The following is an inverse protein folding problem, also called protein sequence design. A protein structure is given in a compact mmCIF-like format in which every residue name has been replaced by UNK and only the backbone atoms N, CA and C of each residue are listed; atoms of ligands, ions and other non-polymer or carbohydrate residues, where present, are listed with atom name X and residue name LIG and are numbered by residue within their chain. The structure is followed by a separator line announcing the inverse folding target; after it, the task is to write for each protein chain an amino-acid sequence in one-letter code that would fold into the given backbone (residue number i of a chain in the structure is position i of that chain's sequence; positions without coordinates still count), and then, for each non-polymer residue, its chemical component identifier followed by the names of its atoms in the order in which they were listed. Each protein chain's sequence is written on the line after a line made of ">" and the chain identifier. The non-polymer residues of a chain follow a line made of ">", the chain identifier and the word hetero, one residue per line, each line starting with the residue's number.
data_IF_967420531989
#
_entry.id   IF_967420531989
#
_cell.length_a   1.000
_cell.length_b   1.000
_cell.length_c   1.000
_cell.angle_alpha   90.00
_cell.angle_beta   90.00
_cell.angle_gamma   90.00
#
_symmetry.space_group_name_H-M   'P 1'
#
loop_
_entity.id
_entity.type
_entity.pdbx_description
1 polymer ?
#
# COMPACT_ATOMS: atom_id res chain seq x y z
N UNK A 1 10.90 -2.32 16.67
CA UNK A 1 11.32 -2.65 17.31
C UNK A 1 10.79 -4.05 16.73
N UNK A 2 11.32 -5.00 16.90
CA UNK A 2 10.70 -6.16 16.36
C UNK A 2 10.57 -6.85 17.46
N UNK A 3 9.59 -8.06 17.51
CA UNK A 3 8.55 -8.47 18.90
C UNK A 3 9.66 -9.25 19.89
N UNK A 4 9.07 -9.15 20.99
CA UNK A 4 9.38 -9.42 22.43
C UNK A 4 9.83 -10.58 22.62
N UNK A 5 8.76 -10.96 21.26
CA UNK A 5 9.41 -12.69 21.55
C UNK A 5 10.36 -13.35 20.35
N UNK A 6 10.65 -12.63 19.74
CA UNK A 6 11.60 -12.93 18.53
C UNK A 6 13.21 -13.29 19.44
N UNK A 7 13.82 -14.60 19.42
CA UNK A 7 15.22 -14.96 19.12
C UNK A 7 15.45 -14.68 18.02
N UNK A 8 16.60 -13.45 17.80
CA UNK A 8 16.94 -13.48 16.63
C UNK A 8 17.68 -14.79 16.01
N UNK A 9 17.65 -15.15 15.06
CA UNK A 9 19.44 -15.95 14.47
C UNK A 9 20.10 -15.29 14.21
N UNK A 10 21.22 -16.36 13.85
CA UNK A 10 22.86 -15.93 14.17
C UNK A 10 22.69 -15.00 12.76
N UNK A 11 21.86 -15.84 11.38
CA UNK A 11 21.88 -14.49 9.90
C UNK A 11 20.95 -13.35 10.49
N UNK A 12 19.96 -13.25 11.17
CA UNK A 12 19.30 -11.84 11.48
C UNK A 12 19.90 -11.05 12.27
N UNK A 13 20.73 -11.85 13.21
CA UNK A 13 21.57 -10.93 13.90
C UNK A 13 22.97 -10.07 12.92
N UNK A 14 23.58 -11.02 11.98
CA UNK A 14 24.36 -10.47 10.94
C UNK A 14 24.16 -9.34 10.60
N UNK A 15 22.31 -9.77 9.58
CA UNK A 15 22.09 -8.78 8.79
C UNK A 15 21.48 -6.90 9.57
N UNK A 16 20.88 -7.25 10.43
CA UNK A 16 21.05 -6.70 11.92
C UNK A 16 21.95 -5.73 11.81
N UNK A 17 23.15 -6.41 11.73
CA UNK A 17 24.36 -5.73 12.29
C UNK A 17 25.15 -5.28 11.00
N UNK A 18 24.77 -5.16 9.79
CA UNK A 18 25.28 -4.94 8.31
C UNK A 18 24.06 -3.94 7.72
N UNK A 19 23.08 -3.82 8.18
CA UNK A 19 21.74 -2.74 7.93
C UNK A 19 21.73 -1.67 9.16
N UNK A 20 21.60 -0.99 8.86
CA UNK A 20 21.68 0.41 9.71
C UNK A 20 19.80 0.28 10.24
N UNK A 21 18.89 -1.31 10.42
CA UNK A 21 17.93 -1.32 10.42
C UNK A 21 17.35 -1.06 12.37
N UNK A 22 17.71 0.22 12.39
CA UNK A 22 17.31 0.62 13.81
C UNK A 22 16.32 -0.10 14.48
N UNK A 23 16.32 -0.60 15.50
CA UNK A 23 15.16 -1.33 16.51
C UNK A 23 14.27 -0.34 16.80
N UNK A 24 14.53 1.12 16.87
CA UNK A 24 13.37 1.80 16.95
C UNK A 24 13.87 2.51 15.71
N UNK A 25 12.92 2.33 14.53
CA UNK A 25 12.12 3.30 13.61
C UNK A 25 12.07 5.04 14.09
N UNK A 26 13.05 5.88 14.26
CA UNK A 26 12.87 7.08 14.15
C UNK A 26 11.64 7.70 12.97
N UNK A 27 10.74 7.67 13.74
CA UNK A 27 10.04 8.24 13.12
C UNK A 27 10.20 9.96 12.22
N UNK A 28 9.53 10.37 11.02
CA UNK A 28 10.13 11.43 10.47
C UNK A 28 9.87 12.59 11.69
N UNK A 29 10.50 13.51 12.16
CA UNK A 29 10.22 14.55 12.85
C UNK A 29 10.68 15.61 12.39
N UNK A 30 9.70 16.13 11.07
CA UNK A 30 9.87 17.38 10.69
C UNK A 30 10.01 19.30 11.13
N UNK A 31 9.63 18.74 12.36
CA UNK A 31 9.87 20.04 13.55
C UNK A 31 10.68 19.88 13.94
N UNK A 32 11.72 18.90 14.06
CA UNK A 32 12.92 18.77 14.51
C UNK A 32 14.00 20.00 14.19
N UNK A 33 14.40 20.91 15.56
CA UNK A 33 15.68 21.47 14.80
C UNK A 33 16.71 20.78 13.67
N UNK A 34 17.27 19.66 13.69
CA UNK A 34 17.96 18.71 12.50
C UNK A 34 17.51 19.02 11.30
N UNK A 35 15.66 19.05 11.56
CA UNK A 35 15.50 18.89 9.86
C UNK A 35 15.02 20.63 9.35
N UNK A 36 14.75 21.39 10.24
CA UNK A 36 15.06 23.05 10.00
C UNK A 36 16.08 23.52 9.81
N UNK A 37 17.48 22.80 9.85
CA UNK A 37 18.50 22.82 9.39
C UNK A 37 19.49 22.48 8.20
N UNK A 38 18.08 21.67 7.52
CA UNK A 38 18.48 21.00 6.22
C UNK A 38 19.16 19.52 6.33
N UNK A 39 19.04 18.77 7.59
CA UNK A 39 18.78 17.05 7.77
C UNK A 39 17.56 16.88 6.73
N UNK A 40 18.12 15.62 6.10
CA UNK A 40 16.83 14.70 5.31
C UNK A 40 16.40 14.07 7.21
N UNK A 41 14.50 13.97 6.66
CA UNK A 41 14.33 12.34 7.79
C UNK A 41 14.35 11.35 6.40
N UNK A 42 14.12 10.14 7.24
CA UNK A 42 13.96 9.03 6.26
C UNK A 42 13.07 8.03 7.03
N UNK A 43 11.89 7.86 6.43
CA UNK A 43 10.94 6.39 6.93
C UNK A 43 11.61 5.10 6.16
N UNK A 44 11.46 4.04 7.01
CA UNK A 44 11.50 2.85 5.62
C UNK A 44 9.78 2.17 6.14
N UNK A 45 9.85 1.72 4.36
CA UNK A 45 8.67 1.52 4.29
C UNK A 45 8.76 -0.16 3.03
N UNK A 46 7.67 -1.00 4.04
CA UNK A 46 8.02 -2.34 3.33
C UNK A 46 7.40 -1.90 1.50
N UNK A 47 7.89 -2.85 0.47
CA UNK A 47 7.03 -3.04 -0.85
C UNK A 47 5.68 -3.65 -0.61
N UNK A 48 4.51 -2.91 -1.39
CA UNK A 48 3.23 -3.69 -1.27
C UNK A 48 3.19 -4.82 -2.50
N UNK A 49 2.62 -6.01 -1.20
CA UNK A 49 2.06 -6.77 -3.16
C UNK A 49 1.41 -5.99 -3.93
N UNK A 50 1.34 -6.61 -5.51
CA UNK A 50 0.20 -6.01 -6.29
C UNK A 50 -1.02 -7.25 -6.73
N UNK A 51 -0.50 -8.10 -6.48
CA UNK A 51 -1.76 -9.04 -6.26
C UNK A 51 -3.30 -8.92 -6.02
N UNK A 52 -4.20 -8.49 -6.84
CA UNK A 52 -5.40 -7.84 -7.40
C UNK A 52 -5.71 -6.59 -7.20
N UNK A 53 -4.37 -6.22 -7.26
CA UNK A 53 -4.78 -4.45 -7.39
C UNK A 53 -5.89 -4.03 -8.95
N UNK A 54 -5.68 -4.66 -9.53
CA UNK A 54 -6.66 -4.78 -11.30
C UNK A 54 -8.08 -4.34 -10.64
N UNK A 55 -8.23 -5.49 -9.73
CA UNK A 55 -9.50 -5.39 -9.15
C UNK A 55 -9.68 -4.06 -8.31
N UNK A 56 -8.69 -3.72 -7.87
CA UNK A 56 -8.74 -2.24 -6.32
C UNK A 56 -8.97 -1.14 -7.24
N UNK A 57 -8.15 -1.06 -8.74
CA UNK A 57 -8.10 -0.01 -9.59
C UNK A 57 -9.22 0.21 -10.02
N UNK A 58 -10.44 -1.14 -10.55
CA UNK A 58 -11.42 -0.86 -11.26
C UNK A 58 -13.08 -1.18 -10.55
N UNK A 59 -12.68 -0.04 -8.92
CA UNK A 59 -13.30 0.22 -7.80
C UNK A 59 -13.87 1.50 -7.88
N UNK A 60 -15.08 1.81 -8.42
CA UNK A 60 -15.79 3.40 -8.72
C UNK A 60 -15.22 3.89 -6.85
N UNK A 61 -14.80 5.65 -7.60
CA UNK A 61 -14.39 6.71 -6.58
C UNK A 61 -15.83 7.15 -5.41
N UNK A 62 -16.89 6.45 -5.63
CA UNK A 62 -18.55 6.83 -4.96
C UNK A 62 -18.14 5.44 -4.01
N UNK A 63 -17.50 4.17 -3.99
CA UNK A 63 -17.13 3.22 -3.19
C UNK A 63 -16.56 3.35 -2.21
N UNK A 64 -15.58 4.12 -2.34
CA UNK A 64 -14.93 4.60 -1.18
C UNK A 64 -15.39 5.71 -0.40
N UNK A 65 -15.85 6.49 -0.83
CA UNK A 65 -16.80 7.37 -0.19
C UNK A 65 -17.83 6.98 0.25
N UNK A 66 -18.45 6.13 -0.41
CA UNK A 66 -19.36 5.25 0.68
C UNK A 66 -19.16 4.92 1.75
N UNK A 67 -17.75 4.33 1.56
CA UNK A 67 -17.48 2.73 2.78
C UNK A 67 -16.92 3.74 3.70
N UNK A 68 -16.26 5.22 3.61
CA UNK A 68 -16.08 6.06 4.86
C UNK A 68 -17.48 6.86 5.41
N UNK A 69 -18.67 6.95 4.68
CA UNK A 69 -19.76 7.85 5.10
C UNK A 69 -19.97 6.77 6.11
N UNK A 70 -20.25 5.17 5.86
CA UNK A 70 -20.51 4.38 6.54
C UNK A 70 -19.63 3.88 7.92
N UNK A 71 -18.85 4.73 8.19
CA UNK A 71 -18.14 4.36 9.12
C UNK A 71 -18.41 4.75 10.22
N UNK A 72 -18.54 4.72 12.01
CA UNK A 72 -18.56 5.29 12.93
C UNK A 72 -17.34 6.28 12.84
N UNK A 73 -17.48 7.94 13.46
CA UNK A 73 -17.02 8.70 13.74
C UNK A 73 -15.82 8.17 14.15
N UNK A 74 -15.74 7.58 14.65
CA UNK A 74 -13.93 7.20 15.64
C UNK A 74 -13.33 6.96 15.02
N UNK A 75 -13.71 6.17 13.93
CA UNK A 75 -13.00 5.03 13.07
C UNK A 75 -13.01 5.06 11.34
N UNK A 76 -13.53 6.60 11.28
CA UNK A 76 -13.57 7.56 9.95
C UNK A 76 -12.59 7.58 9.02
N UNK A 77 -12.65 6.14 7.91
CA UNK A 77 -11.17 6.68 7.15
C UNK A 77 -11.35 8.23 6.31
N UNK A 78 -10.27 8.34 5.99
CA UNK A 78 -10.10 9.44 4.95
C UNK A 78 -10.17 9.35 3.40
N UNK A 79 -10.51 9.85 2.76
CA UNK A 79 -10.53 9.63 1.25
C UNK A 79 -9.71 10.69 0.34
N UNK A 80 -8.59 10.01 0.15
CA UNK A 80 -7.43 11.44 -0.15
C UNK A 80 -7.77 11.30 -1.71
N UNK A 81 -7.89 12.29 -2.44
CA UNK A 81 -7.85 12.87 -3.98
C UNK A 81 -6.60 12.99 -4.29
N UNK A 82 -6.12 12.92 -5.59
CA UNK A 82 -4.86 13.25 -6.39
C UNK A 82 -5.48 13.61 -7.31
N UNK A 83 -4.20 14.44 -8.57
CA UNK A 83 -4.63 14.77 -9.78
C UNK A 83 -3.76 13.94 -10.65
N UNK A 84 -4.09 13.17 -11.33
CA UNK A 84 -2.79 11.93 -11.97
C UNK A 84 -3.82 11.82 -13.40
N UNK A 85 -2.54 12.00 -14.10
CA UNK A 85 -2.64 11.88 -15.77
C UNK A 85 -4.07 13.11 -16.48
N UNK A 86 -4.19 14.01 -15.83
CA UNK A 86 -5.32 15.25 -15.62
C UNK A 86 -6.67 15.14 -15.50
N UNK A 87 -6.78 13.89 -14.50
CA UNK A 87 -8.32 13.95 -13.37
C UNK A 87 -7.90 14.05 -11.90
N UNK A 88 -9.12 14.31 -11.68
CA UNK A 88 -8.73 14.23 -10.43
C UNK A 88 -9.41 12.85 -9.75
N UNK A 89 -9.20 12.00 -8.73
CA UNK A 89 -9.02 10.30 -8.49
C UNK A 89 -9.00 10.54 -6.72
N UNK A 90 -9.32 9.48 -6.86
CA UNK A 90 -9.43 8.77 -5.30
C UNK A 90 -8.18 8.29 -5.52
N UNK A 91 -7.16 8.30 -4.70
CA UNK A 91 -5.75 7.86 -4.68
C UNK A 91 -6.24 6.29 -3.76
N UNK A 92 -5.42 5.14 -4.04
CA UNK A 92 -5.75 3.59 -3.49
C UNK A 92 -3.87 3.16 -3.40
N UNK A 93 -3.51 3.51 -3.91
CA UNK A 93 -2.13 2.87 -3.89
C UNK A 93 -1.18 3.64 -3.30
N UNK A 94 0.39 3.12 -3.19
CA UNK A 94 1.33 3.15 -1.57
C UNK A 94 0.47 3.14 -0.44
N UNK A 95 1.29 3.53 0.31
CA UNK A 95 1.06 3.54 1.75
C UNK A 95 0.37 4.29 2.64
N UNK A 96 0.46 6.07 1.46
CA UNK A 96 -0.02 7.10 1.76
C UNK A 96 -1.47 7.32 0.98
N UNK A 97 -1.69 6.46 -0.05
CA UNK A 97 -2.70 7.17 -0.93
C UNK A 97 -2.47 7.78 -1.94
N UNK A 98 -0.84 8.04 -2.30
CA UNK A 98 -0.13 9.05 -2.94
C UNK A 98 -0.55 8.96 -4.89
N UNK A 99 -1.08 7.36 -4.83
CA UNK A 99 -1.60 7.19 -6.67
C UNK A 99 -2.63 6.77 -6.53
N UNK A 100 -3.28 6.91 -7.67
CA UNK A 100 -5.13 6.66 -7.98
C UNK A 100 -4.78 5.37 -9.33
N UNK A 101 -3.60 5.09 -10.04
CA UNK A 101 -3.93 4.27 -11.01
C UNK A 101 -3.01 3.43 -11.18
N UNK A 102 -2.86 1.90 -11.34
CA UNK A 102 -1.67 0.98 -11.67
C UNK A 102 -0.68 1.37 -12.61
N UNK A 103 -1.00 2.03 -13.73
CA UNK A 103 0.03 3.21 -14.82
C UNK A 103 0.82 4.61 -14.01
N UNK A 104 0.27 4.74 -13.26
CA UNK A 104 0.65 5.79 -12.14
C UNK A 104 2.06 5.49 -11.12
N UNK A 105 1.54 3.84 -10.41
CA UNK A 105 2.02 3.67 -9.74
C UNK A 105 3.22 2.95 -10.20
N UNK A 106 3.27 2.50 -11.63
CA UNK A 106 4.28 1.50 -12.57
C UNK A 106 5.28 2.78 -12.74
N UNK A 107 4.91 4.09 -13.15
CA UNK A 107 5.53 5.42 -13.86
C UNK A 107 6.57 6.41 -12.41
N UNK A 108 5.70 6.22 -11.24
CA UNK A 108 6.77 6.76 -10.07
C UNK A 108 7.24 5.20 -9.41
N UNK A 109 7.03 4.60 -9.66
CA UNK A 109 8.09 3.13 -9.07
C UNK A 109 9.48 3.29 -10.39
N UNK A 110 9.06 3.40 -11.46
CA UNK A 110 10.07 3.17 -13.06
C UNK A 110 11.40 4.23 -12.41
N UNK A 111 10.31 5.75 -12.01
CA UNK A 111 11.37 6.76 -12.01
C UNK A 111 12.10 6.45 -10.48
N UNK A 112 11.74 6.09 -9.28
CA UNK A 112 12.18 6.40 -8.00
C UNK A 112 12.69 5.82 -7.30
N UNK A 113 12.65 4.08 -7.92
CA UNK A 113 12.83 3.25 -7.40
C UNK A 113 14.09 2.17 -8.31
N UNK A 114 13.99 2.58 -9.20
CA UNK A 114 14.81 1.72 -10.94
C UNK A 114 15.82 2.65 -11.09
N UNK A 115 15.25 4.39 -11.42
CA UNK A 115 16.03 5.14 -12.08
C UNK A 115 15.51 4.95 -13.34
N UNK A 116 14.62 4.52 -13.87
CA UNK A 116 14.38 4.75 -15.53
C UNK A 116 12.95 5.56 -15.62
N UNK A 117 13.02 6.91 -16.12
CA UNK A 117 12.26 7.99 -16.87
C UNK A 117 11.66 7.50 -17.65
N UNK A 118 10.54 7.89 -18.34
CA UNK A 118 8.94 7.60 -18.43
C UNK A 118 8.45 8.58 -19.32
N UNK A 119 7.10 8.40 -20.27
CA UNK A 119 6.66 9.27 -20.29
C UNK A 119 6.16 10.64 -19.56
N UNK A 120 5.48 10.06 -18.51
CA UNK A 120 4.57 10.45 -17.54
C UNK A 120 5.75 11.28 -16.25
N UNK A 121 6.77 10.85 -16.48
CA UNK A 121 8.04 11.30 -15.64
C UNK A 121 9.34 11.63 -16.33
N UNK A 122 9.43 12.32 -17.89
CA UNK A 122 10.44 12.31 -18.84
C UNK A 122 11.96 12.96 -18.33
N UNK A 123 11.75 13.31 -16.71
CA UNK A 123 12.94 13.99 -16.15
C UNK A 123 13.89 13.25 -15.09
N UNK A 124 15.00 13.42 -14.97
CA UNK A 124 15.36 12.17 -13.96
C UNK A 124 15.25 13.35 -12.74
N UNK A 125 14.96 12.27 -11.48
CA UNK A 125 15.14 12.97 -10.21
C UNK A 125 16.63 14.45 -9.81
N UNK A 126 17.43 13.75 -10.29
CA UNK A 126 18.76 14.40 -10.18
C UNK A 126 19.52 14.57 -10.92
N UNK A 127 19.96 15.78 -11.28
CA UNK A 127 21.14 16.19 -12.67
C UNK A 127 22.29 15.68 -12.21
N UNK A 128 22.50 15.07 -11.29
CA UNK A 128 23.91 14.66 -10.62
C UNK A 128 24.76 14.04 -11.47
N UNK A 129 24.21 13.23 -12.72
CA UNK A 129 24.58 12.53 -13.87
C UNK A 129 24.99 13.00 -14.96
N UNK A 130 24.01 14.18 -15.56
CA UNK A 130 23.81 14.64 -16.58
C UNK A 130 24.81 15.54 -17.08
N UNK A 131 25.27 15.32 -17.96
CA UNK A 131 26.63 15.76 -18.84
C UNK A 131 27.30 15.19 -18.24
N UNK A 132 28.03 14.27 -17.40
CA UNK A 132 29.18 14.50 -16.40
C UNK A 132 29.84 13.12 -17.07
N UNK A 133 31.14 13.15 -17.29
CA UNK A 133 32.29 11.89 -18.11
C UNK A 133 32.75 11.92 -16.51
N UNK A 134 32.29 10.22 -16.34
CA UNK A 134 32.92 9.79 -15.00
C UNK A 134 33.88 8.34 -16.53
N UNK A 135 35.11 8.27 -16.07
CA UNK A 135 36.14 7.05 -16.32
C UNK A 135 36.44 7.32 -18.01
N UNK A 136 36.12 8.14 -18.24
CA UNK A 136 36.17 8.28 -19.77
C UNK A 136 34.58 8.45 -20.80
N UNK A 137 33.79 8.04 -19.77
CA UNK A 137 32.55 7.35 -19.77
C UNK A 137 31.30 8.51 -19.95
N UNK A 138 30.88 9.13 -21.02
CA UNK A 138 29.80 10.46 -20.30
C UNK A 138 28.62 9.58 -19.85
N UNK A 139 28.25 10.01 -18.59
CA UNK A 139 26.69 9.24 -17.86
C UNK A 139 25.97 10.97 -18.22
N UNK A 140 24.74 9.53 -18.80
CA UNK A 140 23.47 10.44 -18.97
C UNK A 140 23.74 11.74 -20.25
N UNK A 141 23.62 11.44 -21.05
CA UNK A 141 23.96 12.24 -22.51
C UNK A 141 23.43 13.41 -22.82
N UNK A 142 21.84 13.27 -22.07
CA UNK A 142 20.55 13.64 -22.60
C UNK A 142 19.69 13.76 -21.96
N UNK A 143 18.87 14.62 -21.48
CA UNK A 143 17.65 13.86 -20.57
C UNK A 143 16.63 13.62 -21.49
N UNK A 144 16.41 12.36 -21.87
CA UNK A 144 15.34 11.95 -22.27
C UNK A 144 14.69 10.72 -21.81
N UNK A 145 13.00 10.23 -22.55
CA UNK A 145 12.63 9.23 -21.32
C UNK A 145 13.38 7.85 -22.11
N UNK A 146 13.60 7.26 -20.60
CA UNK A 146 14.16 5.57 -21.41
C UNK A 146 13.15 4.99 -21.77
N UNK A 147 12.06 4.67 -21.43
CA UNK A 147 10.66 4.52 -21.42
C UNK A 147 10.00 5.06 -22.63
N UNK A 148 9.95 4.62 -23.46
CA UNK A 148 9.89 5.57 -24.82
C UNK A 148 8.17 4.84 -25.37
N UNK A 149 7.33 6.23 -26.31
CA UNK A 149 5.96 5.13 -26.88
C UNK A 149 6.72 4.45 -27.85
N UNK A 150 5.95 3.19 -28.27
CA UNK A 150 6.53 2.80 -29.08
C UNK A 150 5.51 2.57 -30.69
N UNK A 151 5.84 2.17 -31.35
CA UNK A 151 5.04 1.61 -32.55
C UNK A 151 3.49 1.16 -32.35
N UNK A 152 3.37 0.66 -31.59
CA UNK A 152 1.51 0.29 -31.00
C UNK A 152 1.13 1.88 -30.32
N UNK A 153 1.86 2.74 -30.11
CA UNK A 153 1.08 3.43 -29.04
C UNK A 153 1.30 2.99 -27.56
N UNK A 154 2.17 2.37 -26.93
CA UNK A 154 2.08 2.22 -26.03
C UNK A 154 3.83 2.32 -25.55
N UNK A 155 3.81 2.72 -23.68
CA UNK A 155 5.20 2.67 -23.00
C UNK A 155 5.33 1.49 -23.16
N UNK A 156 6.31 1.11 -21.87
CA UNK A 156 6.44 -0.49 -20.95
C UNK A 156 5.97 -0.19 -19.68
N UNK A 157 5.59 1.25 -19.19
CA UNK A 157 4.60 1.39 -18.16
C UNK A 157 3.54 1.39 -18.69
N UNK A 158 3.00 1.10 -19.63
CA UNK A 158 1.61 0.63 -20.52
C UNK A 158 1.58 -0.76 -19.70
N UNK A 159 2.57 -1.56 -19.96
CA UNK A 159 2.61 -2.95 -20.17
C UNK A 159 2.66 -3.65 -18.94
N UNK A 160 3.86 -2.55 -17.46
CA UNK A 160 3.72 -3.83 -16.60
C UNK A 160 2.31 -3.18 -15.87
N UNK A 161 1.35 -2.05 -16.33
CA UNK A 161 0.16 -1.75 -15.60
C UNK A 161 -0.61 -2.77 -15.74
N UNK A 162 -0.53 -3.46 -16.95
CA UNK A 162 -1.50 -4.54 -17.74
C UNK A 162 -1.15 -5.86 -17.22
N UNK A 163 0.16 -6.63 -17.00
CA UNK A 163 0.43 -6.65 -16.33
C UNK A 163 0.03 -7.32 -14.22
N UNK A 164 0.37 -5.74 -14.18
CA UNK A 164 -0.69 -5.78 -12.65
C UNK A 164 -2.00 -6.03 -12.74
N UNK A 165 -2.61 -5.77 -13.65
CA UNK A 165 -3.79 -5.34 -13.72
C UNK A 165 -4.46 -7.01 -13.67
N UNK A 166 -3.82 -7.97 -14.34
CA UNK A 166 -3.82 -9.29 -14.77
C UNK A 166 -3.63 -9.84 -13.41
N UNK A 167 -2.75 -9.76 -12.68
CA UNK A 167 -2.68 -10.28 -11.66
C UNK A 167 -3.69 -10.98 -10.05
N UNK A 168 -4.03 -12.08 -10.39
CA UNK A 168 -5.75 -12.14 -9.29
C UNK A 168 -4.95 -12.43 -8.07
N UNK A 169 -5.66 -11.55 -6.96
CA UNK A 169 -5.43 -11.79 -5.74
C UNK A 169 -5.44 -13.37 -5.10
N UNK A 170 -4.53 -13.28 -4.26
CA UNK A 170 -3.62 -14.28 -3.09
C UNK A 170 -4.82 -15.45 -2.86
N UNK A 171 -5.23 -16.68 -3.27
CA UNK A 171 -6.49 -17.87 -2.95
C UNK A 171 -6.53 -17.47 -1.44
N UNK A 172 -7.79 -17.97 -0.81
CA UNK A 172 -7.70 -18.20 0.02
C UNK A 172 -7.45 -20.09 0.54
N UNK A 173 -7.74 -19.91 2.08
CA UNK A 173 -7.80 -21.37 2.40
C UNK A 173 -9.25 -21.97 3.33
N UNK A 174 -9.55 -22.79 3.00
CA UNK A 174 -10.71 -23.37 3.53
C UNK A 174 -11.13 -23.29 5.05
N UNK A 175 -12.13 -22.51 5.80
CA UNK A 175 -11.88 -22.37 7.36
C UNK A 175 -12.55 -23.74 7.95
N UNK A 176 -11.70 -23.58 9.19
CA UNK A 176 -11.83 -24.43 10.20
C UNK A 176 -13.19 -23.54 10.79
N UNK A 177 -13.58 -24.62 12.08
CA UNK A 177 -14.94 -24.10 13.39
C UNK A 177 -14.35 -23.26 13.93
N UNK A 178 -13.13 -22.91 14.13
CA UNK A 178 -12.41 -22.10 14.90
C UNK A 178 -11.81 -20.60 14.18
N UNK A 179 -11.59 -20.69 12.34
CA UNK A 179 -11.72 -19.58 12.23
C UNK A 179 -12.98 -19.09 11.04
N UNK A 180 -14.05 -19.98 11.23
CA UNK A 180 -14.96 -19.20 11.27
C UNK A 180 -15.70 -18.56 12.57
N UNK A 181 -15.55 -18.98 13.70
CA UNK A 181 -15.56 -18.22 14.75
C UNK A 181 -14.76 -17.26 14.93
N UNK A 182 -13.67 -17.33 14.30
CA UNK A 182 -12.76 -16.11 14.15
C UNK A 182 -12.93 -14.96 13.87
N UNK A 183 -13.44 -15.27 12.19
CA UNK A 183 -14.07 -14.22 11.59
C UNK A 183 -15.17 -13.44 11.89
N UNK A 184 -15.97 -13.76 12.91
CA UNK A 184 -16.84 -13.72 13.58
C UNK A 184 -16.70 -12.83 14.61
N UNK A 185 -15.75 -13.00 15.53
CA UNK A 185 -14.91 -11.99 16.79
C UNK A 185 -14.44 -10.98 16.17
N UNK A 186 -13.44 -11.45 14.82
CA UNK A 186 -13.07 -10.28 14.04
C UNK A 186 -13.98 -8.82 13.48
N UNK A 187 -15.39 -9.18 12.95
CA UNK A 187 -16.44 -8.14 13.28
C UNK A 187 -16.48 -7.42 14.73
N UNK A 188 -16.95 -8.53 15.57
CA UNK A 188 -18.01 -7.72 16.52
C UNK A 188 -16.33 -6.75 17.23
N UNK A 189 -14.96 -7.00 17.36
CA UNK A 189 -14.83 -6.37 17.80
C UNK A 189 -13.74 -5.13 17.37
N UNK A 190 -14.28 -4.94 15.99
CA UNK A 190 -14.23 -4.10 15.01
C UNK A 190 -13.35 -3.74 13.88
N UNK A 191 -12.81 -4.73 14.22
CA UNK A 191 -11.52 -4.71 13.08
C UNK A 191 -12.15 -4.83 11.07
N UNK A 192 -13.21 -5.18 11.71
CA UNK A 192 -14.09 -4.94 10.01
C UNK A 192 -14.69 -4.00 9.59
N UNK A 193 -14.38 -3.10 10.45
CA UNK A 193 -14.45 -1.54 10.07
C UNK A 193 -13.91 -0.54 9.43
N UNK A 194 -12.05 -0.77 9.06
CA UNK A 194 -11.40 -0.51 8.52
C UNK A 194 -11.28 -1.77 7.38
N UNK A 195 -10.64 -2.65 7.93
CA UNK A 195 -10.34 -4.08 7.08
C UNK A 195 -11.74 -4.57 6.50
N UNK A 196 -12.09 -3.99 5.91
CA UNK A 196 -13.71 -4.20 5.14
C UNK A 196 -13.64 -5.63 4.25
N UNK A 197 -14.42 -6.55 4.67
CA UNK A 197 -14.04 -7.89 4.39
C UNK A 197 -14.28 -8.09 2.60
N UNK A 198 -15.23 -7.07 2.26
CA UNK A 198 -15.76 -6.97 0.76
C UNK A 198 -15.77 -5.99 -0.28
N UNK A 199 -15.30 -5.60 -1.56
CA UNK A 199 -15.93 -4.52 -2.55
C UNK A 199 -16.24 -5.09 -3.69
N UNK A 200 -16.81 -4.20 -4.37
CA UNK A 200 -17.49 -4.31 -5.78
C UNK A 200 -16.94 -3.48 -6.85
N UNK A 201 -16.36 -3.79 -7.58
CA UNK A 201 -16.07 -3.20 -8.84
C UNK A 201 -16.90 -2.40 -9.84
N UNK A 202 -16.54 -1.48 -10.06
CA UNK A 202 -17.69 -1.04 -10.97
C UNK A 202 -18.04 -1.59 -12.24
N UNK A 203 -19.46 -1.50 -12.48
CA UNK A 203 -19.98 -1.83 -14.29
C UNK A 203 -19.11 -1.20 -15.32
N UNK A 204 -18.64 -0.58 -15.55
CA UNK A 204 -17.75 -0.09 -16.42
C UNK A 204 -16.39 0.09 -16.02
N UNK A 205 -14.93 -0.44 -15.51
CA UNK A 205 -14.41 -0.08 -15.27
C UNK A 205 -13.65 1.17 -16.51
N UNK A 206 -13.67 0.96 -17.68
CA UNK A 206 -12.71 1.99 -18.89
C UNK A 206 -13.37 2.61 -19.34
N UNK A 207 -14.43 3.26 -18.15
CA UNK A 207 -14.73 4.83 -18.23
C UNK A 207 -13.91 5.00 -17.36
N UNK A 208 -12.80 5.06 -16.05
CA UNK A 208 -12.25 5.66 -15.84
C UNK A 208 -11.12 4.94 -14.96
N UNK A 209 -10.41 4.03 -16.45
CA UNK A 209 -9.07 3.20 -15.99
C UNK A 209 -8.30 3.30 -17.44
N UNK A 210 -7.58 4.11 -17.70
CA UNK A 210 -7.47 5.85 -17.44
C UNK A 210 -8.04 6.10 -18.54
N UNK A 211 -8.77 7.55 -18.16
CA UNK A 211 -9.56 8.20 -19.19
C UNK A 211 -9.29 9.43 -19.51
N UNK A 212 -7.94 9.48 -19.78
CA UNK A 212 -7.15 10.99 -19.35
C UNK A 212 -6.42 11.25 -20.42
N UNK A 213 -5.82 12.32 -20.73
CA UNK A 213 -5.04 12.86 -21.27
C UNK A 213 -3.50 12.09 -21.69
N UNK A 214 -3.24 11.10 -20.44
CA UNK A 214 -2.65 10.00 -20.92
C UNK A 214 -2.72 8.97 -20.58
N UNK A 215 -1.78 7.73 -20.94
CA UNK A 215 -2.33 6.50 -20.84
C UNK A 215 -3.05 5.64 -21.91
N UNK A 216 -3.20 4.82 -21.86
CA UNK A 216 -3.96 4.11 -22.71
C UNK A 216 -5.04 2.95 -21.99
N UNK A 217 -6.07 3.46 -22.13
CA UNK A 217 -7.28 2.76 -21.71
C UNK A 217 -7.25 1.21 -21.87
N UNK A 218 -7.88 0.21 -20.59
CA UNK A 218 -8.09 -0.91 -20.70
C UNK A 218 -8.39 -1.56 -22.19
N UNK A 219 -8.30 -3.17 -22.36
CA UNK A 219 -8.92 -3.29 -23.34
C UNK A 219 -10.27 -4.03 -22.95
N UNK A 220 -10.77 -4.18 -23.87
CA UNK A 220 -12.52 -4.50 -23.42
C UNK A 220 -12.38 -5.86 -23.15
N UNK A 221 -11.60 -6.69 -23.32
CA UNK A 221 -11.32 -8.29 -22.49
C UNK A 221 -10.53 -8.09 -20.61
N UNK A 222 -10.05 -6.95 -20.34
CA UNK A 222 -9.64 -6.67 -19.39
C UNK A 222 -10.90 -5.82 -18.69
N UNK A 223 -11.62 -5.01 -19.40
CA UNK A 223 -13.04 -4.46 -18.94
C UNK A 223 -13.92 -5.48 -18.25
N UNK A 224 -14.05 -6.70 -19.02
CA UNK A 224 -14.86 -7.61 -19.08
C UNK A 224 -14.69 -8.62 -17.85
N UNK A 225 -13.55 -8.64 -17.39
CA UNK A 225 -12.80 -9.82 -16.60
C UNK A 225 -12.58 -8.44 -15.36
N UNK A 226 -12.56 -7.70 -15.18
CA UNK A 226 -12.95 -6.14 -13.88
C UNK A 226 -14.27 -6.16 -13.69
N UNK A 227 -14.85 -5.69 -14.47
CA UNK A 227 -16.64 -5.49 -14.34
C UNK A 227 -17.16 -6.60 -13.34
N UNK A 228 -17.97 -5.98 -12.64
CA UNK A 228 -18.91 -6.07 -11.45
C UNK A 228 -18.23 -7.46 -10.52
N UNK A 229 -17.17 -7.04 -10.21
CA UNK A 229 -16.25 -8.18 -9.73
C UNK A 229 -16.69 -8.27 -8.07
N UNK A 230 -17.20 -8.88 -7.05
CA UNK A 230 -16.65 -8.90 -5.80
C UNK A 230 -15.75 -9.64 -5.32
N UNK A 231 -14.73 -9.18 -4.31
CA UNK A 231 -13.68 -9.36 -4.02
C UNK A 231 -13.30 -9.07 -2.56
N UNK A 232 -12.25 -10.08 -1.88
CA UNK A 232 -12.26 -10.15 -0.52
C UNK A 232 -11.10 -9.50 0.09
N UNK A 233 -10.54 -7.51 -0.13
CA UNK A 233 -9.27 -7.23 0.43
C UNK A 233 -9.57 -7.33 2.27
N UNK A 234 -10.39 -7.63 3.26
CA UNK A 234 -10.57 -7.08 3.98
C UNK A 234 -9.34 -5.32 4.38
N UNK A 235 -9.98 -5.01 3.59
CA UNK A 235 -9.48 -3.14 3.68
C UNK A 235 -10.55 -2.40 2.98
N UNK A 236 -10.75 -1.45 3.57
CA UNK A 236 -11.53 0.22 2.83
C UNK A 236 -10.58 0.99 1.67
N UNK A 237 -8.58 0.05 2.08
CA UNK A 237 -8.18 1.47 0.91
C UNK A 237 -8.21 2.79 1.77
N UNK A 238 -8.30 3.17 2.95
CA UNK A 238 -8.78 4.72 3.36
C UNK A 238 -7.68 5.20 4.09
N UNK A 239 -7.39 6.21 4.24
CA UNK A 239 -6.15 6.67 5.24
C UNK A 239 -6.75 6.47 6.39
N UNK A 240 -5.93 5.94 7.50
CA UNK A 240 -6.27 6.22 9.18
C UNK A 240 -5.51 6.73 10.15
N UNK A 241 -5.55 7.47 10.66
CA UNK A 241 -4.84 7.92 11.74
C UNK A 241 -4.19 6.89 12.36
N UNK A 242 -3.02 5.99 12.41
CA UNK A 242 -2.15 5.10 12.95
C UNK A 242 -1.51 5.27 14.53
N UNK A 243 -1.76 6.20 14.83
CA UNK A 243 -1.17 6.70 16.13
C UNK A 243 0.21 7.18 16.16
N UNK A 244 1.17 5.67 17.01
CA UNK A 244 2.56 5.77 17.37
C UNK A 244 3.04 5.20 16.23
N UNK A 245 2.00 4.55 14.87
CA UNK A 245 2.07 3.70 13.83
C UNK A 245 2.33 4.50 12.93
N UNK A 246 2.44 5.45 12.54
CA UNK A 246 2.80 6.93 11.66
C UNK A 246 4.19 6.79 11.48
N UNK A 247 4.59 7.14 9.82
CA UNK A 247 5.85 7.19 9.91
C UNK A 247 6.69 8.44 9.63
N UNK A 248 5.81 9.82 10.23
CA UNK A 248 6.06 11.16 10.71
C UNK A 248 5.93 11.84 8.90
N UNK A 249 6.14 11.22 7.61
CA UNK A 249 6.24 11.99 6.71
C UNK A 249 4.63 12.55 5.97
N UNK A 250 4.70 13.74 5.18
CA UNK A 250 3.63 14.15 5.30
C UNK A 250 3.50 14.15 3.98
N UNK A 251 2.30 13.67 3.06
CA UNK A 251 1.78 13.80 1.59
C UNK A 251 0.68 13.97 1.54
N UNK A 252 0.71 15.63 0.83
CA UNK A 252 -0.99 16.01 0.30
C UNK A 252 -1.64 16.26 2.02
N UNK A 253 -3.05 15.28 1.63
CA UNK A 253 -3.61 15.27 2.72
C UNK A 253 -3.27 14.14 3.68
N UNK A 254 -2.37 13.20 3.26
CA UNK A 254 -1.73 12.18 4.32
C UNK A 254 -1.11 12.88 5.18
N UNK A 255 -1.65 12.85 6.50
CA UNK A 255 -0.75 13.55 7.53
C UNK A 255 0.57 12.35 8.09
N UNK A 256 1.23 12.77 9.36
CA UNK A 256 2.23 12.02 9.48
C UNK A 256 2.12 10.61 10.54
N UNK A 257 0.63 11.09 10.56
CA UNK A 257 0.45 9.54 11.41
C UNK A 257 -0.50 8.56 10.58
N UNK A 258 -1.15 9.45 9.01
CA UNK A 258 -1.71 8.70 8.37
C UNK A 258 -1.21 7.51 7.77
N UNK A 259 -1.99 6.43 7.85
CA UNK A 259 -1.43 5.41 7.01
C UNK A 259 -2.52 4.35 5.82
N UNK A 260 -2.83 3.74 4.82
CA UNK A 260 -3.53 3.23 3.99
C UNK A 260 -3.68 2.06 4.70
N UNK A 261 -5.19 1.64 4.51
CA UNK A 261 -5.83 0.21 5.47
C UNK A 261 -4.69 -0.71 4.48
N UNK A 262 -3.82 -1.38 5.00
CA UNK A 262 -3.22 -2.72 3.77
C UNK A 262 -4.24 -3.92 4.22
N UNK A 263 -4.36 -4.20 2.70
CA UNK A 263 -5.70 -5.62 2.69
C UNK A 263 -4.91 -6.83 3.63
N UNK A 264 -5.91 -7.83 3.93
CA UNK A 264 -5.08 -8.82 4.94
C UNK A 264 -5.14 -10.00 3.81
N UNK A 265 -6.21 -9.84 2.45
CA UNK A 265 -5.57 -11.59 1.48
C UNK A 265 -4.30 -11.11 1.77
N UNK A 266 -3.76 -12.46 1.44
CA UNK A 266 -2.84 -12.87 1.74
C UNK A 266 -1.67 -12.96 3.11
N UNK A 267 -2.30 -12.33 4.00
CA UNK A 267 -1.61 -12.20 5.24
C UNK A 267 -0.63 -13.51 5.73
N UNK A 268 -1.38 -14.27 5.54
CA UNK A 268 -1.09 -15.51 6.21
C UNK A 268 0.85 -15.80 5.11
N UNK A 269 0.85 -15.42 3.86
CA UNK A 269 2.07 -15.39 3.30
C UNK A 269 3.07 -14.11 3.72
N UNK A 270 3.24 -13.49 4.76
CA UNK A 270 3.86 -12.03 5.20
C UNK A 270 4.83 -12.55 6.23
N UNK A 271 6.12 -12.52 5.89
CA UNK A 271 6.84 -12.92 6.71
C UNK A 271 7.15 -11.50 7.85
N UNK A 272 6.50 -10.10 7.62
CA UNK A 272 6.96 -9.12 7.91
C UNK A 272 5.52 -8.22 8.07
N UNK A 273 5.20 -7.43 8.95
CA UNK A 273 3.62 -6.78 9.03
C UNK A 273 3.74 -5.34 9.43
N UNK A 274 2.78 -4.68 9.17
CA UNK A 274 2.81 -2.88 9.31
C UNK A 274 3.70 -2.24 8.13
N UNK A 275 3.57 -1.29 8.02
CA UNK A 275 3.85 -0.46 6.69
C UNK A 275 5.64 -0.64 6.92
N UNK A 276 6.25 -0.76 7.80
CA UNK A 276 7.73 -0.68 8.06
C UNK A 276 8.24 -2.44 8.43
N UNK A 277 7.51 -3.17 8.69
CA UNK A 277 7.58 -4.74 8.84
C UNK A 277 8.15 -4.75 10.31
N UNK A 278 7.89 -3.93 11.37
CA UNK A 278 8.26 -4.16 12.50
C UNK A 278 8.02 -5.60 13.09
N UNK A 279 6.87 -5.96 12.64
CA UNK A 279 5.75 -6.92 13.53
C UNK A 279 6.06 -8.53 12.45
N UNK A 280 6.69 -9.41 13.11
CA UNK A 280 6.95 -10.65 12.30
C UNK A 280 5.86 -11.62 12.76
N UNK A 281 4.89 -11.35 13.84
CA UNK A 281 3.77 -12.22 14.04
C UNK A 281 2.53 -11.22 13.92
N UNK A 282 1.32 -12.11 13.33
CA UNK A 282 -0.21 -11.15 12.92
C UNK A 282 -0.62 -10.46 14.66
N UNK A 283 -0.27 -11.68 15.67
CA UNK A 283 -0.66 -11.53 17.58
C UNK A 283 0.15 -10.12 17.84
N UNK A 284 1.28 -10.07 16.84
CA UNK A 284 2.13 -8.89 17.31
C UNK A 284 1.55 -7.22 16.51
N UNK A 285 1.33 -7.32 15.15
CA UNK A 285 0.89 -6.61 14.62
C UNK A 285 -0.07 -6.00 14.98
N UNK A 286 -1.33 -7.08 15.37
CA UNK A 286 -2.71 -6.43 16.36
C UNK A 286 -2.06 -5.98 17.11
N UNK A 287 -1.71 -5.91 18.04
CA UNK A 287 -1.66 -5.42 19.77
C UNK A 287 -0.60 -4.06 19.24
N UNK A 288 0.27 -3.99 18.44
CA UNK A 288 0.70 -2.66 17.89
C UNK A 288 -0.43 -1.59 16.93
N UNK A 289 -1.84 -1.83 17.20
CA UNK A 289 -2.37 -0.94 15.93
C UNK A 289 -2.60 0.00 17.50
N UNK A 290 -2.53 1.72 16.51
CA UNK A 290 -2.96 2.26 17.74
C UNK A 290 -3.76 3.91 16.82
N UNK A 291 -4.11 4.39 17.67
CA UNK A 291 -4.86 6.18 16.83
C UNK A 291 -6.29 4.96 16.79
N UNK A 292 -6.41 5.21 15.32
CA UNK A 292 -7.97 4.87 15.58
C UNK A 292 -8.68 3.48 15.95
N UNK A 293 -7.46 2.46 15.43
CA UNK A 293 -7.48 1.50 15.90
C UNK A 293 -7.21 0.45 17.03
N UNK A 294 -6.96 1.47 18.18
CA UNK A 294 -6.30 1.56 19.55
C UNK A 294 -7.44 1.00 20.48
N UNK A 295 -8.92 1.04 20.36
CA UNK A 295 -10.05 0.15 20.57
C UNK A 295 -10.21 -1.25 20.30
N UNK A 296 -9.74 -1.29 18.80
CA UNK A 296 -10.12 -3.03 18.12
C UNK A 296 -9.14 -3.61 19.09
N UNK A 297 -8.05 -2.97 18.85
CA UNK A 297 -6.55 -3.42 19.55
C UNK A 297 -6.91 -3.94 20.78
N UNK A 298 -7.87 -3.01 21.97
CA UNK A 298 -7.66 -3.17 23.13
C UNK A 298 -8.74 -4.27 23.65
N UNK A 299 -9.83 -4.34 22.82
CA UNK A 299 -10.61 -5.35 22.63
C UNK A 299 -10.04 -6.52 22.26
N UNK A 300 -9.22 -6.93 21.13
CA UNK A 300 -8.29 -8.36 21.35
C UNK A 300 -7.58 -8.67 22.38
N UNK A 301 -7.15 -7.69 22.95
CA UNK A 301 -6.42 -8.17 24.18
C UNK A 301 -7.19 -8.58 25.13
N UNK A 302 -8.64 -8.00 25.19
CA UNK A 302 -9.70 -8.39 26.37
C UNK A 302 -9.79 -9.69 26.21
N UNK A 303 -10.10 -10.27 25.59
CA UNK A 303 -10.27 -11.76 24.51
C UNK A 303 -9.36 -12.98 25.32
N UNK A 304 -10.35 -14.15 25.27
CA UNK A 304 -9.44 -15.35 26.06
C UNK A 304 -8.89 -15.36 24.85
N UNK A 305 -7.50 -16.74 25.82
CA UNK A 305 -6.85 -17.14 24.73
C UNK A 305 -7.30 -17.89 23.73
N UNK A 306 -8.58 -19.07 23.57
CA UNK A 306 -9.00 -19.83 22.68
C UNK A 306 -9.82 -18.59 21.71
N UNK A 307 -10.28 -17.51 21.60
CA UNK A 307 -11.00 -16.43 21.30
C UNK A 307 -9.62 -15.28 20.27
N UNK A 308 -8.51 -14.94 21.21
CA UNK A 308 -7.41 -14.46 19.89
C UNK A 308 -7.24 -15.84 19.20
N UNK A 309 -6.71 -16.74 19.47
CA UNK A 309 -6.96 -18.04 18.64
C UNK A 309 -7.27 -18.29 17.45
N UNK A 310 -8.48 -18.09 17.77
CA UNK A 310 -9.84 -17.90 16.51
C UNK A 310 -9.83 -17.62 15.59
N UNK A 311 -9.40 -15.96 15.77
CA UNK A 311 -9.12 -14.59 14.94
C UNK A 311 -7.44 -15.05 14.45
N UNK A 312 -6.79 -15.74 15.03
CA UNK A 312 -5.54 -15.84 14.25
C UNK A 312 -5.70 -16.88 13.00
N UNK A 313 -6.46 -17.97 13.58
CA UNK A 313 -6.88 -18.82 12.60
C UNK A 313 -7.67 -18.71 11.46
N UNK A 314 -8.74 -17.47 11.32
CA UNK A 314 -8.72 -16.80 10.49
C UNK A 314 -8.06 -16.26 9.46
N UNK A 315 -7.09 -15.22 10.14
CA UNK A 315 -6.12 -14.49 9.41
C UNK A 315 -4.93 -15.07 8.65
N UNK A 316 -5.06 -16.44 9.21
CA UNK A 316 -3.80 -17.79 8.37
C UNK A 316 -4.73 -18.11 7.65
N UNK A 317 -6.31 -17.81 7.24
CA UNK A 317 -6.92 -18.39 5.88
C UNK A 317 -6.68 -18.02 4.90
N UNK A 318 -6.62 -16.46 5.39
CA UNK A 318 -7.00 -14.93 4.07
C UNK A 318 -5.57 -14.72 3.51
#
# INVERSE_FOLDING_TARGET
>A
MTSPRCTQSTCQTEEANRTTFATTLKICDPTSSAFLSGTNCTAERQSTPLFGFGLVEAVANSTFVAIANGQPPAIRGTVKTVVELGATRVARFGWKDDVATLRGFAADAYLNEIGITNPDAPNERSSCALGVTKFGVLLDAADDPEDTIQSDGRADIDRFADFMRGLAPPPTLNQSNSAQAGHTLFNQIGCGGCHVESITTAADPAAFVPPTSGGVPITSSLNNILANQTFHPFSDFLLHDMGSLGDGITSGAAGPRMMRTAPLWGVRGKSRLLHDGRAEEIEDAINLHDGQAAAAAAQFQGLTDGQRQAILDFLNTI
#
